data_IF_761939441719
#
_entry.id   IF_761939441719
#
_cell.length_a   1.000
_cell.length_b   1.000
_cell.length_c   1.000
_cell.angle_alpha   90.00
_cell.angle_beta   90.00
_cell.angle_gamma   90.00
#
_symmetry.space_group_name_H-M   'P 1'
#
loop_
_entity.id
_entity.type
_entity.pdbx_description
1 polymer ?
#
# COMPACT_ATOMS: atom_id res chain seq x y z
N UNK A 1 22.40 -45.68 -72.86
CA UNK A 1 22.46 -44.59 -71.88
C UNK A 1 21.78 -44.59 -70.69
N UNK A 2 22.80 -44.54 -69.74
CA UNK A 2 22.26 -43.58 -68.48
C UNK A 2 23.12 -43.69 -67.33
N UNK A 3 23.40 -42.59 -67.36
CA UNK A 3 24.87 -42.16 -66.36
C UNK A 3 23.62 -41.82 -64.85
N UNK A 4 24.03 -42.46 -63.59
CA UNK A 4 23.74 -42.26 -62.44
C UNK A 4 24.14 -41.95 -61.89
N UNK A 5 24.91 -40.42 -61.69
CA UNK A 5 25.41 -39.69 -61.09
C UNK A 5 25.56 -39.51 -59.40
N UNK A 6 26.48 -39.53 -58.88
CA UNK A 6 26.67 -39.44 -57.33
C UNK A 6 26.49 -38.54 -56.74
N UNK A 7 25.59 -38.93 -55.49
CA UNK A 7 25.27 -37.91 -54.86
C UNK A 7 26.06 -36.80 -54.24
N UNK A 8 26.47 -35.92 -54.16
CA UNK A 8 27.62 -34.70 -53.54
C UNK A 8 27.03 -34.27 -52.34
N UNK A 9 27.81 -34.61 -51.03
CA UNK A 9 27.53 -34.33 -50.08
C UNK A 9 27.33 -33.14 -49.39
N UNK A 10 26.37 -32.33 -49.32
CA UNK A 10 26.19 -30.75 -48.75
C UNK A 10 26.99 -30.60 -47.85
N UNK A 11 27.65 -30.09 -47.34
CA UNK A 11 28.76 -29.64 -46.32
C UNK A 11 27.70 -28.33 -46.22
N UNK A 12 27.54 -28.23 -44.95
CA UNK A 12 26.71 -27.05 -44.16
C UNK A 12 27.95 -26.23 -43.68
N UNK A 13 28.34 -25.03 -44.87
CA UNK A 13 29.32 -24.42 -43.81
C UNK A 13 28.67 -23.48 -42.46
N UNK A 14 29.15 -24.13 -41.55
CA UNK A 14 29.06 -23.10 -40.17
C UNK A 14 29.79 -21.91 -40.07
N UNK A 15 29.14 -20.91 -40.48
CA UNK A 15 30.17 -19.59 -40.46
C UNK A 15 30.46 -19.03 -39.06
N UNK A 16 31.46 -18.52 -38.86
CA UNK A 16 32.43 -18.27 -37.64
C UNK A 16 31.43 -17.25 -37.10
N UNK A 17 30.83 -16.99 -35.79
CA UNK A 17 30.29 -16.42 -34.82
C UNK A 17 31.36 -15.85 -34.25
N UNK A 18 31.54 -14.22 -35.06
CA UNK A 18 32.53 -13.85 -34.19
C UNK A 18 32.26 -13.17 -32.61
N UNK A 19 33.01 -13.65 -31.77
CA UNK A 19 32.94 -13.05 -30.47
C UNK A 19 33.74 -11.54 -30.62
N UNK A 20 32.45 -10.91 -30.63
CA UNK A 20 33.32 -9.16 -30.89
C UNK A 20 33.57 -9.20 -29.38
N UNK A 21 34.80 -8.62 -28.78
CA UNK A 21 35.31 -8.23 -27.69
C UNK A 21 35.07 -6.68 -27.32
N UNK A 22 34.35 -6.51 -26.68
CA UNK A 22 34.19 -4.49 -26.00
C UNK A 22 35.50 -3.40 -26.13
N UNK A 23 35.25 -2.59 -26.59
CA UNK A 23 36.72 -2.01 -26.61
C UNK A 23 36.72 -1.05 -25.52
N UNK A 24 37.84 -0.21 -25.05
CA UNK A 24 38.17 0.39 -23.99
C UNK A 24 37.08 1.44 -23.64
N UNK A 25 37.06 2.30 -24.77
CA UNK A 25 36.11 3.33 -25.26
C UNK A 25 34.82 3.00 -24.72
N UNK A 26 34.41 1.72 -25.28
CA UNK A 26 33.01 1.23 -25.27
C UNK A 26 32.48 0.79 -23.49
N UNK A 27 33.65 0.31 -22.92
CA UNK A 27 33.60 0.60 -21.78
C UNK A 27 33.45 1.45 -20.55
N UNK A 28 34.01 2.41 -20.96
CA UNK A 28 34.42 3.70 -20.62
C UNK A 28 33.24 4.31 -20.36
N UNK A 29 32.39 4.46 -22.02
CA UNK A 29 31.16 5.05 -22.23
C UNK A 29 30.00 4.58 -21.40
N UNK A 30 29.99 3.02 -21.38
CA UNK A 30 28.77 2.73 -20.18
C UNK A 30 28.67 3.03 -18.87
N UNK A 31 30.12 2.69 -18.32
CA UNK A 31 30.31 3.55 -17.22
C UNK A 31 29.72 4.97 -16.40
N UNK A 32 30.30 6.18 -18.03
CA UNK A 32 29.54 7.08 -17.56
C UNK A 32 27.85 7.58 -17.59
N UNK A 33 27.45 6.86 -18.34
CA UNK A 33 26.17 6.34 -18.88
C UNK A 33 25.27 5.95 -16.91
N UNK A 34 26.17 4.52 -17.02
CA UNK A 34 25.28 4.56 -15.60
C UNK A 34 25.77 5.21 -14.69
N UNK A 35 26.56 5.84 -14.94
CA UNK A 35 26.86 6.92 -13.59
C UNK A 35 25.79 8.33 -13.72
N UNK A 36 25.91 8.51 -14.80
CA UNK A 36 24.56 9.63 -14.87
C UNK A 36 23.26 9.61 -14.82
N UNK A 37 22.41 7.80 -15.07
CA UNK A 37 21.36 7.41 -14.83
C UNK A 37 21.34 7.04 -13.29
N UNK A 38 22.50 6.58 -12.77
CA UNK A 38 22.75 6.70 -10.85
C UNK A 38 22.44 8.02 -10.67
N UNK A 39 22.81 9.04 -11.32
CA UNK A 39 22.70 10.28 -10.19
C UNK A 39 21.34 10.35 -10.30
N UNK A 40 20.51 10.32 -11.43
CA UNK A 40 19.69 11.06 -11.44
C UNK A 40 18.31 10.13 -10.71
N UNK A 41 18.35 9.04 -11.22
CA UNK A 41 17.54 7.91 -10.47
C UNK A 41 17.17 7.55 -9.47
N UNK A 42 18.53 7.87 -8.14
CA UNK A 42 19.05 8.12 -6.84
C UNK A 42 18.03 8.97 -6.38
N UNK A 43 18.16 10.19 -6.80
CA UNK A 43 17.07 11.30 -6.23
C UNK A 43 15.60 10.98 -6.30
N UNK A 44 15.30 10.61 -7.43
CA UNK A 44 13.87 9.95 -7.53
C UNK A 44 13.12 9.04 -6.66
N UNK A 45 14.02 7.96 -6.21
CA UNK A 45 13.22 6.89 -5.55
C UNK A 45 13.73 7.44 -3.81
N UNK A 46 14.45 8.58 -3.57
CA UNK A 46 14.37 9.27 -2.04
C UNK A 46 12.81 10.36 -2.41
N UNK A 47 12.52 10.95 -3.72
CA UNK A 47 11.43 11.65 -3.31
C UNK A 47 10.03 10.77 -3.45
N UNK A 48 10.02 9.44 -3.89
CA UNK A 48 8.94 8.78 -4.16
C UNK A 48 8.21 7.98 -2.56
N UNK A 49 9.65 7.89 -1.78
CA UNK A 49 9.13 7.13 -0.52
C UNK A 49 8.51 8.22 0.39
N UNK A 50 8.74 9.66 0.25
CA UNK A 50 7.77 10.58 1.47
C UNK A 50 6.53 10.88 0.71
N UNK A 51 6.69 10.52 -0.84
CA UNK A 51 4.96 10.41 -0.96
C UNK A 51 4.08 9.68 -0.79
N UNK A 52 4.57 8.58 -0.61
CA UNK A 52 4.03 7.30 -0.28
C UNK A 52 3.62 6.91 1.26
N UNK A 53 4.60 7.95 2.04
CA UNK A 53 4.06 8.21 3.15
C UNK A 53 3.61 9.63 3.84
N UNK A 54 3.13 10.92 3.05
CA UNK A 54 2.31 11.94 2.85
C UNK A 54 0.70 11.28 2.29
N UNK A 55 0.94 10.36 1.31
CA UNK A 55 -0.63 9.99 1.12
C UNK A 55 -1.43 8.62 2.40
N UNK A 56 -0.17 8.02 2.55
CA UNK A 56 -0.87 7.27 3.64
C UNK A 56 -1.33 8.10 4.58
N UNK A 57 -0.72 8.86 5.47
CA UNK A 57 -1.35 9.56 6.52
C UNK A 57 -2.60 10.29 6.14
N UNK A 58 -3.00 11.08 4.61
CA UNK A 58 -4.10 11.09 4.20
C UNK A 58 -5.46 10.49 4.55
N UNK A 59 -4.99 9.51 3.59
CA UNK A 59 -5.68 8.13 3.66
C UNK A 59 -6.32 7.50 5.28
N UNK A 60 -4.97 7.48 5.74
CA UNK A 60 -5.57 6.94 7.06
C UNK A 60 -6.62 8.10 7.58
N UNK A 61 -5.99 9.30 7.55
CA UNK A 61 -7.10 10.24 8.26
C UNK A 61 -8.41 10.00 8.17
N UNK A 62 -8.74 9.90 6.50
CA UNK A 62 -10.25 9.69 5.55
C UNK A 62 -10.58 8.34 6.31
N UNK A 63 -9.87 7.52 6.44
CA UNK A 63 -10.57 6.10 7.33
C UNK A 63 -11.47 6.31 8.64
N UNK A 64 -10.39 7.23 9.25
CA UNK A 64 -11.13 6.95 11.11
C UNK A 64 -11.87 8.45 10.82
N UNK A 65 -12.09 9.28 10.18
CA UNK A 65 -13.51 9.85 10.05
C UNK A 65 -14.55 9.08 8.85
N UNK A 66 -14.24 8.32 8.30
CA UNK A 66 -14.98 7.62 7.47
C UNK A 66 -15.43 6.61 8.76
N UNK A 67 -14.80 5.66 9.23
CA UNK A 67 -15.22 5.03 10.71
C UNK A 67 -16.00 5.71 11.23
N UNK A 68 -15.67 7.02 12.15
CA UNK A 68 -16.26 7.78 13.44
C UNK A 68 -17.80 8.32 12.34
N UNK A 69 -18.04 8.43 11.65
CA UNK A 69 -19.32 9.04 10.72
C UNK A 69 -19.80 7.57 10.05
N UNK A 70 -19.23 6.71 10.25
CA UNK A 70 -20.14 4.98 9.86
C UNK A 70 -20.52 4.86 11.33
N UNK A 71 -20.17 4.69 12.08
CA UNK A 71 -20.61 4.30 13.86
C UNK A 71 -21.85 5.72 14.01
N UNK A 72 -21.65 6.83 14.06
CA UNK A 72 -23.01 7.82 14.52
C UNK A 72 -24.24 7.24 13.12
N UNK A 73 -23.51 7.00 11.62
CA UNK A 73 -24.84 7.01 10.61
C UNK A 73 -25.29 5.15 11.27
N UNK A 74 -24.84 3.94 11.39
CA UNK A 74 -25.18 2.85 11.93
C UNK A 74 -25.95 2.57 13.39
N UNK A 75 -25.59 3.81 13.90
CA UNK A 75 -25.83 3.52 15.31
C UNK A 75 -24.93 1.86 16.20
N UNK A 76 -23.47 1.92 14.80
CA UNK A 76 -22.84 0.52 16.02
C UNK A 76 -21.45 0.83 16.14
N UNK A 77 -20.72 0.42 17.42
CA UNK A 77 -19.61 0.60 17.52
C UNK A 77 -18.81 0.71 16.22
N UNK A 78 -17.69 1.49 15.60
CA UNK A 78 -16.76 0.62 14.40
C UNK A 78 -15.41 0.84 14.91
N UNK A 79 -14.55 -0.26 14.84
CA UNK A 79 -13.21 -0.12 15.17
C UNK A 79 -12.57 -0.47 14.20
N UNK A 80 -11.30 0.54 14.11
CA UNK A 80 -9.96 0.77 12.76
C UNK A 80 -9.11 -0.26 13.82
N UNK A 81 -8.71 -0.73 13.29
CA UNK A 81 -7.68 -1.66 13.87
C UNK A 81 -6.36 -1.52 12.97
N UNK A 82 -5.00 -1.06 13.23
CA UNK A 82 -3.63 -0.88 12.50
C UNK A 82 -2.85 -1.89 13.14
N UNK A 83 -2.49 -2.59 12.34
CA UNK A 83 -1.40 -3.43 12.47
C UNK A 83 -0.84 -3.97 11.51
N UNK A 84 0.89 -3.17 11.72
CA UNK A 84 2.15 -4.12 10.94
C UNK A 84 1.71 -2.73 9.88
N UNK A 85 1.49 -1.78 9.94
CA UNK A 85 1.28 -0.49 8.83
C UNK A 85 0.06 -1.33 7.87
N UNK A 86 -0.69 -2.22 7.98
CA UNK A 86 -2.00 -2.65 7.28
C UNK A 86 -3.28 -2.21 8.74
N UNK A 87 -4.04 -1.31 7.54
CA UNK A 87 -5.06 -1.38 8.52
C UNK A 87 -6.62 -1.67 8.18
N UNK A 88 -7.47 -1.88 8.82
CA UNK A 88 -8.57 -2.27 8.94
C UNK A 88 -10.21 -1.89 9.43
N UNK A 89 -11.27 -1.87 9.26
CA UNK A 89 -12.84 -1.40 9.70
C UNK A 89 -13.53 -2.39 9.78
N UNK A 90 -13.79 -2.93 10.83
CA UNK A 90 -14.47 -3.68 11.75
C UNK A 90 -15.60 -2.90 12.29
N UNK A 91 -17.23 -3.62 12.11
CA UNK A 91 -18.69 -2.73 12.75
C UNK A 91 -18.46 -3.88 14.33
N UNK A 92 -18.39 -3.63 15.44
CA UNK A 92 -18.76 -4.88 16.03
C UNK A 92 -20.43 -4.45 16.43
N UNK A 93 -20.57 -6.13 16.92
CA UNK A 93 -22.03 -6.16 17.52
C UNK A 93 -22.08 -5.93 19.09
N UNK A 94 -23.04 -5.00 19.56
CA UNK A 94 -23.28 -4.92 20.91
C UNK A 94 -24.12 -5.99 21.30
N UNK A 95 -23.26 -6.85 22.49
CA UNK A 95 -24.84 -7.72 22.64
C UNK A 95 -25.11 -7.31 24.13
N UNK A 96 -26.16 -6.11 23.24
CA UNK A 96 -27.37 -6.09 24.33
C UNK A 96 -28.27 -6.75 24.24
N UNK A 97 -29.62 -7.51 25.05
CA UNK A 97 -30.55 -8.08 24.90
C UNK A 97 -31.67 -7.76 23.61
N UNK A 98 -31.58 -6.28 23.86
CA UNK A 98 -32.32 -5.50 22.56
C UNK A 98 -31.58 -5.37 20.96
N UNK A 99 -32.64 -5.80 20.53
CA UNK A 99 -32.12 -5.89 18.74
C UNK A 99 -31.78 -4.38 18.56
N UNK A 100 -30.32 -4.35 18.87
CA UNK A 100 -29.27 -3.52 17.82
C UNK A 100 -29.14 -3.46 16.34
N UNK A 101 -28.53 -2.44 16.02
CA UNK A 101 -28.51 -2.49 14.66
C UNK A 101 -27.36 -3.16 13.90
N UNK A 102 -26.59 -3.89 15.19
CA UNK A 102 -25.31 -4.70 14.99
C UNK A 102 -25.11 -6.18 15.55
N UNK A 103 -26.43 -7.21 14.99
CA UNK A 103 -26.58 -7.91 15.88
C UNK A 103 -26.11 -9.24 15.01
N UNK A 104 -24.98 -8.45 13.95
CA UNK A 104 -24.19 -9.77 13.36
C UNK A 104 -22.55 -10.38 13.72
N UNK A 105 -21.97 -10.31 14.87
CA UNK A 105 -20.90 -10.40 15.12
C UNK A 105 -19.74 -8.96 14.44
N UNK A 106 -18.66 -9.52 15.12
CA UNK A 106 -17.65 -8.21 14.29
C UNK A 106 -17.40 -8.58 12.77
N UNK A 107 -18.49 -7.59 12.48
CA UNK A 107 -18.06 -7.59 10.28
C UNK A 107 -17.45 -6.40 10.16
N UNK A 108 -16.49 -6.99 9.14
CA UNK A 108 -15.76 -5.81 7.97
C UNK A 108 -16.81 -5.10 7.17
N UNK A 109 -16.06 -4.01 7.65
CA UNK A 109 -16.92 -2.70 6.74
C UNK A 109 -16.42 -2.94 5.42
N UNK A 110 -17.15 -2.51 4.42
CA UNK A 110 -17.33 -2.59 3.04
C UNK A 110 -16.76 -1.42 2.14
N UNK A 111 -15.78 -1.53 1.42
CA UNK A 111 -15.38 -0.32 1.24
C UNK A 111 -16.09 -0.25 0.30
N UNK A 112 -16.44 1.14 0.13
CA UNK A 112 -17.63 2.30 -0.50
C UNK A 112 -16.83 2.18 -1.98
N UNK A 113 -15.85 2.42 -2.72
CA UNK A 113 -14.55 2.14 -3.96
C UNK A 113 -14.73 1.13 -4.39
N UNK A 114 -14.68 -0.09 -3.63
CA UNK A 114 -14.58 -1.53 -4.44
C UNK A 114 -15.44 -2.40 -3.73
N UNK A 115 -15.31 -3.79 -3.70
CA UNK A 115 -16.38 -5.08 -3.78
C UNK A 115 -15.68 -5.68 -2.64
N UNK A 116 -14.57 -5.29 -1.88
CA UNK A 116 -14.17 -6.18 -0.48
C UNK A 116 -14.36 -5.09 0.82
N UNK A 117 -13.81 -5.72 1.86
CA UNK A 117 -13.01 -5.28 3.17
C UNK A 117 -12.53 -4.00 2.99
N UNK A 118 -12.94 -2.81 3.83
CA UNK A 118 -12.27 -1.21 4.17
C UNK A 118 -10.76 -1.85 4.45
N UNK A 119 -9.72 -1.83 3.12
CA UNK A 119 -8.85 -1.90 3.82
C UNK A 119 -7.77 -0.86 3.46
N UNK A 120 -6.56 -0.72 4.01
CA UNK A 120 -5.22 -0.05 3.22
C UNK A 120 -3.79 -0.03 4.21
N UNK A 121 -2.70 0.54 3.65
CA UNK A 121 -1.51 0.33 4.68
C UNK A 121 -1.02 2.21 5.16
N UNK A 122 -0.40 1.92 6.29
CA UNK A 122 0.43 3.10 6.41
C UNK A 122 1.56 2.79 6.38
N UNK A 123 2.60 3.91 6.03
CA UNK A 123 4.11 3.63 5.43
C UNK A 123 4.90 5.31 6.53
N UNK A 124 5.50 4.43 7.48
CA UNK A 124 5.88 3.64 7.96
C UNK A 124 4.45 2.48 8.47
N UNK A 125 5.30 1.42 9.06
CA UNK A 125 4.09 0.45 9.76
C UNK A 125 4.24 0.90 11.17
N UNK A 126 2.97 0.75 11.53
CA UNK A 126 2.25 1.32 12.45
C UNK A 126 1.46 -0.04 13.17
N UNK A 127 1.20 -0.04 14.88
CA UNK A 127 0.38 -0.88 15.40
C UNK A 127 -0.77 0.47 16.65
N UNK A 128 -1.88 0.33 16.19
CA UNK A 128 -3.36 1.08 16.98
C UNK A 128 -4.19 0.31 17.03
N UNK A 129 -5.34 0.84 17.78
CA UNK A 129 -6.47 0.92 17.87
C UNK A 129 -7.68 1.84 18.43
N UNK A 130 -8.31 2.56 17.11
CA UNK A 130 -9.48 3.42 17.27
C UNK A 130 -10.57 3.01 17.37
N UNK A 131 -11.98 2.98 18.24
CA UNK A 131 -12.91 2.27 18.49
C UNK A 131 -13.70 3.71 18.96
N UNK A 132 -14.82 4.15 17.50
CA UNK A 132 -15.46 5.15 18.00
C UNK A 132 -17.06 4.07 18.45
N UNK A 133 -17.45 5.06 19.77
CA UNK A 133 -18.98 4.12 19.82
C UNK A 133 -20.16 4.73 18.91
N UNK A 134 -21.40 4.69 19.02
CA UNK A 134 -22.54 5.04 18.28
C UNK A 134 -22.74 6.76 18.62
N UNK A 135 -22.15 7.18 18.68
CA UNK A 135 -22.24 8.33 19.46
C UNK A 135 -20.66 9.52 18.21
N UNK A 136 -20.16 8.16 17.79
CA UNK A 136 -18.75 9.51 17.48
C UNK A 136 -18.00 9.25 18.47
N UNK A 137 -17.72 9.34 19.21
CA UNK A 137 -16.54 9.01 20.42
C UNK A 137 -15.70 8.04 20.57
N UNK A 138 -14.25 8.09 20.85
CA UNK A 138 -13.61 6.97 20.81
C UNK A 138 -13.68 6.42 22.34
N UNK A 139 -14.18 5.47 22.62
CA UNK A 139 -13.95 4.22 23.58
C UNK A 139 -12.62 3.41 24.11
N UNK A 140 -11.67 3.85 22.81
CA UNK A 140 -10.49 3.53 22.77
C UNK A 140 -9.75 4.35 21.10
N UNK A 141 -8.29 4.48 21.92
CA UNK A 141 -7.21 5.12 21.05
C UNK A 141 -7.43 6.78 20.88
N UNK A 142 -8.58 7.66 21.46
CA UNK A 142 -8.82 9.02 21.78
C UNK A 142 -7.57 9.61 22.53
N UNK A 143 -7.58 10.90 22.55
CA UNK A 143 -6.25 11.70 22.55
C UNK A 143 -4.76 11.03 21.73
N UNK A 144 -4.53 9.96 21.25
CA UNK A 144 -3.41 9.46 20.96
C UNK A 144 -3.42 10.08 19.70
N UNK A 145 -1.86 9.95 19.49
CA UNK A 145 -0.99 10.75 18.39
C UNK A 145 -0.19 9.50 17.60
N UNK A 146 -0.67 9.37 16.22
CA UNK A 146 -0.26 8.35 15.23
C UNK A 146 0.86 9.14 14.68
N UNK A 147 1.65 8.62 14.79
CA UNK A 147 2.88 9.02 14.08
C UNK A 147 3.12 8.43 12.39
N UNK A 148 2.57 9.00 11.62
CA UNK A 148 2.94 8.64 9.86
C UNK A 148 4.00 9.51 9.07
N UNK A 149 5.44 9.08 9.28
CA UNK A 149 6.44 9.65 7.77
C UNK A 149 6.54 10.95 8.75
N UNK A 150 6.72 10.63 10.05
CA UNK A 150 7.40 11.63 10.78
C UNK A 150 6.26 12.71 11.14
N UNK A 151 5.40 12.95 10.62
CA UNK A 151 3.99 13.66 10.97
C UNK A 151 2.93 13.17 11.94
N UNK A 152 2.52 13.98 12.41
CA UNK A 152 1.48 13.57 13.57
C UNK A 152 -0.24 13.52 12.79
N UNK A 153 -0.63 12.62 13.58
CA UNK A 153 -2.69 12.62 13.09
C UNK A 153 -3.04 12.27 14.70
N UNK A 154 -3.84 13.20 15.08
CA UNK A 154 -4.81 13.22 16.09
C UNK A 154 -6.32 12.54 15.94
N UNK A 155 -6.18 11.64 17.04
CA UNK A 155 -8.08 11.80 17.77
C UNK A 155 -8.19 12.28 18.63
N UNK A 156 -9.43 13.05 18.68
CA UNK A 156 -9.58 14.20 20.09
C UNK A 156 -10.40 12.77 20.66
N UNK A 157 -9.56 13.15 21.93
CA UNK A 157 -10.59 12.18 23.24
C UNK A 157 -12.12 12.13 23.41
N UNK A 158 -12.87 13.57 23.46
CA UNK A 158 -14.40 13.51 24.39
C UNK A 158 -14.94 13.47 23.11
N UNK A 159 -14.48 13.74 21.38
CA UNK A 159 -15.11 14.39 20.50
C UNK A 159 -15.14 12.93 18.68
N UNK A 160 -13.89 12.77 19.17
CA UNK A 160 -13.62 11.83 18.03
C UNK A 160 -12.73 12.10 16.79
N UNK A 161 -13.02 13.74 16.64
CA UNK A 161 -12.56 14.62 15.60
C UNK A 161 -11.07 13.80 15.41
N UNK A 162 -10.64 14.07 14.07
CA UNK A 162 -9.34 13.83 13.47
C UNK A 162 -8.62 14.64 12.58
N UNK A 163 -7.87 14.80 13.37
CA UNK A 163 -7.33 16.42 12.19
C UNK A 163 -5.69 15.70 12.20
N UNK A 164 -5.28 16.53 11.56
CA UNK A 164 -3.54 16.72 11.14
C UNK A 164 -2.72 18.06 11.81
N UNK A 165 -1.84 17.87 12.79
CA UNK A 165 -1.39 19.36 13.18
C UNK A 165 -0.31 19.57 12.40
#
# INVERSE_FOLDING_TARGET
MSAGATNKNRRLSAGPGLARGFTLVELILVLVIIGVIAAVAGSRFAGTRAFDELGSREELASALRYAQRLAIASQCPVTVTIAGGAYSLTVAAENTATATPCDGGNVAVRDPLGSGAYQGQTAPALNATVRFNALGQPEAGGGTVLNVGGRSLRVEEETGYVYLP
#
